data_IF_798880299389
#
_entry.id   IF_798880299389
#
_cell.length_a   1.000
_cell.length_b   1.000
_cell.length_c   1.000
_cell.angle_alpha   90.00
_cell.angle_beta   90.00
_cell.angle_gamma   90.00
#
_symmetry.space_group_name_H-M   'P 1'
#
loop_
_entity.id
_entity.type
_entity.pdbx_description
1 polymer ?
#
# COMPACT_ATOMS: atom_id res chain seq x y z
N UNK A 1 -6.48 -1.73 -6.04
CA UNK A 1 -6.85 -1.32 -7.00
C UNK A 1 -7.56 0.23 -6.39
N UNK A 2 -7.06 0.60 -5.06
CA UNK A 2 -8.08 2.02 -4.70
C UNK A 2 -7.08 3.33 -4.54
N UNK A 3 -6.05 3.05 -5.14
CA UNK A 3 -4.77 4.11 -5.27
C UNK A 3 -4.88 5.36 -5.76
N UNK A 4 -5.93 5.63 -6.95
CA UNK A 4 -5.76 6.94 -7.84
C UNK A 4 -7.35 7.38 -6.62
N UNK A 5 -8.08 6.69 -6.04
CA UNK A 5 -9.04 7.20 -5.83
C UNK A 5 -8.72 7.53 -4.37
N UNK A 6 -8.39 7.08 -3.79
CA UNK A 6 -7.45 7.98 -2.60
C UNK A 6 -6.53 9.24 -2.95
N UNK A 7 -5.79 9.40 -3.91
CA UNK A 7 -5.45 10.51 -4.23
C UNK A 7 -6.11 11.24 -5.12
N UNK A 8 -7.03 10.85 -5.39
CA UNK A 8 -8.09 12.51 -6.02
C UNK A 8 -8.82 12.99 -4.89
N UNK A 9 -9.47 11.90 -4.19
CA UNK A 9 -10.26 12.51 -3.01
C UNK A 9 -9.85 13.56 -2.44
N UNK A 10 -8.41 13.01 -1.86
CA UNK A 10 -7.67 13.93 -0.50
C UNK A 10 -7.14 15.01 -1.49
N UNK A 11 -6.46 15.22 -2.96
CA UNK A 11 -6.11 16.58 -3.97
C UNK A 11 -7.74 17.71 -3.79
N UNK A 12 -8.53 16.99 -3.73
CA UNK A 12 -9.83 17.77 -3.93
C UNK A 12 -10.35 18.48 -2.23
N UNK A 13 -9.89 17.34 -1.21
CA UNK A 13 -10.32 18.24 -0.02
C UNK A 13 -9.35 18.92 0.57
N UNK A 14 -8.23 18.60 0.20
CA UNK A 14 -6.52 19.55 0.38
C UNK A 14 -6.46 18.66 1.75
N UNK A 15 -6.51 17.46 1.64
CA UNK A 15 -6.16 17.13 2.56
C UNK A 15 -5.07 16.40 2.40
N UNK A 16 -3.41 16.57 3.53
CA UNK A 16 -2.43 16.09 3.00
C UNK A 16 -2.42 14.67 3.41
N UNK A 17 -1.73 13.53 2.69
CA UNK A 17 -1.81 12.59 2.71
C UNK A 17 -0.46 11.65 2.22
N UNK A 18 -0.69 10.12 2.79
CA UNK A 18 0.47 9.45 1.76
C UNK A 18 -0.23 8.04 1.27
N UNK A 19 0.05 7.47 0.35
CA UNK A 19 -0.02 6.09 0.26
C UNK A 19 1.56 5.28 0.36
N UNK A 20 1.36 4.39 1.01
CA UNK A 20 2.26 3.42 1.65
C UNK A 20 1.93 1.90 0.76
N UNK A 21 2.70 1.35 0.33
CA UNK A 21 1.94 -0.16 -0.45
C UNK A 21 3.45 -1.10 -0.50
N UNK A 22 2.95 -2.52 -0.07
CA UNK A 22 3.73 -3.37 -0.14
C UNK A 22 3.31 -4.68 -1.46
N UNK A 23 4.31 -5.16 -2.19
CA UNK A 23 3.99 -5.81 -3.43
C UNK A 23 3.78 -7.26 -2.86
N UNK A 24 2.60 -7.94 -3.05
CA UNK A 24 2.52 -9.17 -3.12
C UNK A 24 2.69 -9.75 -3.74
N UNK A 25 2.70 -9.44 -5.09
CA UNK A 25 2.57 -10.62 -6.65
C UNK A 25 3.55 -9.74 -7.19
N UNK A 26 4.30 -10.40 -8.23
CA UNK A 26 4.52 -9.91 -10.00
C UNK A 26 3.55 -9.91 -10.39
N UNK A 27 3.56 -8.93 -11.53
CA UNK A 27 3.14 -8.75 -12.55
C UNK A 27 2.82 -9.90 -13.34
N UNK A 28 1.80 -10.85 -13.44
CA UNK A 28 1.77 -11.92 -14.66
C UNK A 28 -0.09 -12.37 -14.76
N UNK A 29 -0.20 -13.64 -15.28
CA UNK A 29 -1.72 -14.13 -15.24
C UNK A 29 -2.21 -14.38 -13.99
N UNK A 30 -3.39 -13.83 -14.24
CA UNK A 30 -4.19 -13.57 -12.67
C UNK A 30 -4.59 -15.33 -11.54
N UNK A 31 -3.17 -15.45 -11.21
CA UNK A 31 -3.28 -16.55 -10.19
C UNK A 31 -3.00 -15.95 -8.51
N UNK A 32 -4.02 -16.23 -7.83
CA UNK A 32 -4.12 -15.92 -6.40
C UNK A 32 -3.50 -16.65 -5.53
N UNK A 33 -2.75 -17.89 -5.66
CA UNK A 33 -2.05 -18.48 -5.12
C UNK A 33 -0.66 -18.41 -5.32
N UNK A 34 0.34 -17.42 -6.36
CA UNK A 34 1.23 -16.57 -6.43
C UNK A 34 1.14 -15.70 -5.49
N UNK A 35 0.23 -15.21 -4.58
CA UNK A 35 0.03 -14.10 -3.70
C UNK A 35 0.93 -14.12 -2.61
N UNK A 36 1.52 -13.90 -2.59
CA UNK A 36 2.87 -13.79 -1.06
C UNK A 36 1.63 -12.41 0.28
N UNK A 37 0.80 -12.77 0.44
CA UNK A 37 -0.44 -11.69 1.12
C UNK A 37 0.56 -11.91 2.80
N UNK A 38 0.55 -12.79 3.45
CA UNK A 38 1.44 -12.78 4.87
C UNK A 38 2.49 -11.97 4.76
N UNK A 39 3.24 -12.34 3.79
CA UNK A 39 4.62 -11.33 3.82
C UNK A 39 4.50 -9.56 3.59
N UNK A 40 3.65 -9.84 2.74
CA UNK A 40 3.35 -8.47 1.93
C UNK A 40 2.63 -7.51 3.10
N UNK A 41 1.78 -8.03 3.74
CA UNK A 41 1.41 -7.29 4.83
C UNK A 41 2.19 -7.05 5.98
N UNK A 42 2.96 -8.00 6.21
CA UNK A 42 4.14 -7.90 7.39
C UNK A 42 5.20 -6.83 7.27
N UNK A 43 5.68 -6.73 5.56
CA UNK A 43 6.15 -5.71 5.69
C UNK A 43 5.62 -4.68 5.28
N UNK A 44 4.30 -4.25 5.08
CA UNK A 44 3.73 -3.37 5.21
C UNK A 44 3.74 -2.16 6.94
N UNK A 45 3.39 -3.27 7.55
CA UNK A 45 3.32 -3.10 8.84
C UNK A 45 4.63 -2.47 9.58
N UNK A 46 5.85 -2.94 9.00
CA UNK A 46 6.83 -2.72 9.29
C UNK A 46 7.33 -1.41 8.92
N UNK A 47 7.03 -0.95 7.74
CA UNK A 47 7.12 -0.03 6.86
C UNK A 47 6.46 0.97 7.59
N UNK A 48 5.17 0.94 7.65
CA UNK A 48 3.93 2.08 8.52
C UNK A 48 4.85 2.11 9.64
N UNK A 49 5.13 1.60 10.85
CA UNK A 49 5.47 1.82 12.14
C UNK A 49 7.13 2.47 12.09
N UNK A 50 7.77 1.97 11.26
CA UNK A 50 9.20 2.82 11.14
C UNK A 50 8.81 4.31 10.46
N UNK A 51 7.89 4.10 9.80
CA UNK A 51 7.36 5.53 9.28
C UNK A 51 6.88 6.76 10.16
N UNK A 52 5.81 6.00 11.05
CA UNK A 52 5.32 6.96 11.82
C UNK A 52 6.20 7.45 13.30
N UNK A 53 6.87 6.54 13.26
CA UNK A 53 8.23 6.82 14.58
C UNK A 53 9.71 7.88 14.05
N UNK A 54 9.39 7.91 12.63
CA UNK A 54 10.35 9.02 11.93
C UNK A 54 9.57 10.60 12.38
N UNK A 55 8.22 10.84 12.10
CA UNK A 55 7.68 11.89 12.37
C UNK A 55 7.42 12.63 13.21
#
# INVERSE_FOLDING_TARGET
MEGAALHYVCLMEKIPFIQLRAVSNYIAERNKQNWNMKESIGNLNQALIKLLASL
#
